data_IF_525374896443
#
_entry.id   IF_525374896443
#
_cell.length_a   1.000
_cell.length_b   1.000
_cell.length_c   1.000
_cell.angle_alpha   90.00
_cell.angle_beta   90.00
_cell.angle_gamma   90.00
#
_symmetry.space_group_name_H-M   'P 1'
#
loop_
_entity.id
_entity.type
_entity.pdbx_description
1 polymer ?
#
# COMPACT_ATOMS: atom_id res chain seq x y z
N UNK A 1 12.00 -1.71 -17.65
CA UNK A 1 11.45 -1.95 -16.26
C UNK A 1 12.27 -1.16 -14.95
N UNK A 2 11.55 -0.46 -14.92
CA UNK A 2 12.20 1.20 -14.24
C UNK A 2 12.98 0.79 -12.53
N UNK A 3 14.20 0.26 -12.64
CA UNK A 3 15.19 0.52 -11.64
C UNK A 3 15.49 0.65 -10.56
N UNK A 4 14.09 1.95 -10.49
CA UNK A 4 14.13 2.91 -8.93
C UNK A 4 13.43 2.60 -7.91
N UNK A 5 12.13 1.77 -8.34
CA UNK A 5 11.58 1.58 -7.07
C UNK A 5 11.40 -0.40 -7.33
N UNK A 6 12.59 -0.44 -7.24
CA UNK A 6 12.48 -2.34 -7.21
C UNK A 6 12.29 -2.54 -5.60
N UNK A 7 11.51 -3.75 -5.89
CA UNK A 7 10.92 -4.30 -4.51
C UNK A 7 12.34 -4.80 -2.96
N UNK A 8 13.57 -4.59 -3.33
CA UNK A 8 13.93 -4.49 -1.67
C UNK A 8 13.67 -3.21 -1.21
N UNK A 9 13.39 -2.24 -2.28
CA UNK A 9 13.02 -0.61 -1.32
C UNK A 9 12.12 -1.16 -1.21
N UNK A 10 10.83 -1.33 -1.70
CA UNK A 10 9.42 -1.23 -1.12
C UNK A 10 9.23 -2.13 -0.54
N UNK A 11 9.80 -3.01 0.37
CA UNK A 11 10.04 -4.38 1.46
C UNK A 11 10.43 -3.18 2.31
N UNK A 12 11.79 -2.55 2.15
CA UNK A 12 11.79 -1.73 3.28
C UNK A 12 11.26 -0.63 3.92
N UNK A 13 10.24 -0.42 2.54
CA UNK A 13 9.47 1.20 2.80
C UNK A 13 7.87 0.42 3.85
N UNK A 14 8.09 -0.72 2.77
CA UNK A 14 6.69 -1.20 3.84
C UNK A 14 7.05 -2.85 4.14
N UNK A 15 7.70 -2.89 5.24
CA UNK A 15 8.09 -4.30 5.20
C UNK A 15 6.80 -5.11 5.75
N UNK A 16 6.27 -6.11 5.39
CA UNK A 16 5.39 -7.91 5.56
C UNK A 16 5.14 -7.29 7.04
N UNK A 17 6.09 -7.12 7.97
CA UNK A 17 5.99 -6.72 9.46
C UNK A 17 4.84 -5.57 9.87
N UNK A 18 4.20 -4.41 9.14
CA UNK A 18 3.65 -3.66 9.32
C UNK A 18 1.75 -4.39 8.90
N UNK A 19 1.75 -5.35 8.29
CA UNK A 19 0.46 -6.18 8.04
C UNK A 19 0.51 -6.95 9.92
N UNK A 20 1.28 -7.54 9.96
CA UNK A 20 1.26 -8.38 11.25
C UNK A 20 0.85 -6.64 12.48
N UNK A 21 1.56 -6.11 12.66
CA UNK A 21 0.97 -4.92 13.72
C UNK A 21 -0.06 -3.67 13.48
N UNK A 22 -0.45 -3.89 12.29
CA UNK A 22 -1.75 -3.19 11.90
C UNK A 22 -2.98 -4.38 11.90
N UNK A 23 -2.49 -5.62 11.81
CA UNK A 23 -3.93 -6.88 12.87
C UNK A 23 -3.86 -6.88 14.06
N UNK A 24 -2.53 -6.39 14.71
CA UNK A 24 -2.21 -6.61 15.86
C UNK A 24 -3.41 -5.41 16.63
N UNK A 25 -2.97 -4.41 16.09
CA UNK A 25 -3.72 -3.11 16.44
C UNK A 25 -5.00 -2.66 16.34
N UNK A 26 -5.70 -3.79 15.38
CA UNK A 26 -7.05 -4.02 14.92
C UNK A 26 -7.91 -4.57 15.88
N UNK A 27 -6.96 -5.83 16.05
CA UNK A 27 -7.61 -6.99 17.02
C UNK A 27 -7.38 -7.56 18.11
N UNK A 28 -6.34 -7.30 18.22
CA UNK A 28 -5.17 -7.64 19.22
C UNK A 28 -4.21 -8.87 19.38
N UNK A 29 -4.31 -9.19 18.03
CA UNK A 29 -3.33 -10.12 17.52
C UNK A 29 -2.72 -10.32 16.01
N UNK A 30 -1.47 -10.38 15.27
CA UNK A 30 -1.58 -11.17 14.15
C UNK A 30 -2.00 -11.81 13.02
N UNK A 31 -2.30 -12.88 14.22
CA UNK A 31 -2.56 -14.05 13.45
C UNK A 31 -4.06 -13.77 13.33
N UNK A 32 -4.77 -12.87 13.59
CA UNK A 32 -6.38 -13.11 13.21
C UNK A 32 -6.36 -12.29 11.64
N UNK A 33 -4.58 -11.76 11.39
CA UNK A 33 -4.85 -11.14 10.07
C UNK A 33 -5.55 -12.00 8.68
N UNK A 34 -6.54 -11.78 8.32
CA UNK A 34 -6.70 -12.30 6.86
C UNK A 34 -6.36 -12.00 5.71
N UNK A 35 -5.41 -11.25 5.28
CA UNK A 35 -4.33 -11.08 4.62
C UNK A 35 -3.22 -10.45 4.40
N UNK A 36 -2.00 -10.92 3.53
CA UNK A 36 -0.95 -9.76 4.02
C UNK A 36 -1.15 -9.04 2.79
N UNK A 37 -0.49 -7.48 3.15
CA UNK A 37 -0.15 -6.55 2.46
C UNK A 37 0.94 -6.33 2.09
N UNK A 38 1.48 -6.33 0.84
CA UNK A 38 2.23 -6.04 -0.17
C UNK A 38 2.62 -5.04 -0.85
N UNK A 39 3.56 -4.28 -0.77
CA UNK A 39 3.35 -2.94 -1.63
C UNK A 39 4.44 -2.95 -3.03
N UNK A 40 3.65 -2.80 -4.36
CA UNK A 40 4.48 -3.54 -5.55
C UNK A 40 4.55 -1.92 -6.33
N UNK A 41 5.18 -1.54 -7.10
CA UNK A 41 5.49 -1.04 -8.02
C UNK A 41 4.59 -1.04 -9.49
N UNK A 42 3.47 -0.50 -10.06
CA UNK A 42 2.78 -1.23 -10.98
C UNK A 42 3.33 -0.43 -12.76
N UNK A 43 3.70 1.06 -12.45
CA UNK A 43 4.04 2.05 -13.23
C UNK A 43 4.96 3.19 -12.33
N UNK A 44 6.08 3.98 -12.84
CA UNK A 44 6.78 4.51 -12.71
C UNK A 44 7.10 5.46 -13.41
N UNK A 45 6.63 7.29 -14.12
CA UNK A 45 7.12 7.77 -15.19
C UNK A 45 7.23 9.31 -14.85
N UNK A 46 7.56 10.29 -15.77
CA UNK A 46 7.99 11.58 -15.63
C UNK A 46 6.74 12.17 -14.98
N UNK A 47 6.97 12.32 -13.36
CA UNK A 47 6.08 12.77 -12.35
C UNK A 47 4.77 12.15 -11.99
N UNK A 48 4.42 10.94 -13.01
CA UNK A 48 3.58 10.01 -12.10
C UNK A 48 4.47 8.91 -11.64
N UNK A 49 3.66 8.35 -10.77
CA UNK A 49 4.06 6.91 -10.26
C UNK A 49 2.73 6.51 -9.86
N UNK A 50 2.73 4.94 -9.90
CA UNK A 50 1.46 4.02 -10.02
C UNK A 50 1.98 2.74 -9.05
N UNK A 51 1.75 2.80 -7.58
CA UNK A 51 2.01 1.60 -7.11
C UNK A 51 0.63 1.04 -6.44
N UNK A 52 0.75 -0.07 -5.94
CA UNK A 52 -0.54 -1.07 -5.59
C UNK A 52 -0.20 -1.76 -4.27
N UNK A 53 -1.28 -1.08 -3.25
CA UNK A 53 -1.09 -2.42 -2.05
C UNK A 53 -1.76 -3.49 -2.58
N UNK A 54 -1.43 -4.91 -2.45
CA UNK A 54 -1.43 -6.40 -3.18
C UNK A 54 -2.14 -6.64 -1.25
N UNK A 55 -3.22 -7.34 -1.66
CA UNK A 55 -3.98 -8.23 -0.59
C UNK A 55 -3.87 -9.49 -0.87
N UNK A 56 -2.78 -10.09 -0.25
CA UNK A 56 -2.81 -11.66 -0.33
C UNK A 56 -3.42 -12.50 0.54
N UNK A 57 -4.62 -12.85 0.28
CA UNK A 57 -5.34 -13.99 1.04
C UNK A 57 -4.71 -14.87 1.67
N UNK A 58 -4.83 -14.90 3.48
CA UNK A 58 -4.17 -16.20 4.01
C UNK A 58 -4.72 -17.41 4.17
N UNK A 59 -4.09 -18.99 3.84
CA UNK A 59 -4.74 -19.68 3.86
C UNK A 59 -6.09 -20.23 5.13
N UNK A 60 -7.23 -20.18 4.93
CA UNK A 60 -8.16 -20.45 5.94
C UNK A 60 -8.72 -19.27 6.20
N UNK A 61 -7.87 -17.59 5.85
CA UNK A 61 -8.63 -16.72 6.43
C UNK A 61 -9.95 -16.42 4.70
N UNK A 62 -11.35 -15.50 4.60
CA UNK A 62 -11.61 -14.92 3.56
C UNK A 62 -11.13 -13.89 3.70
N UNK A 63 -10.93 -13.25 2.62
CA UNK A 63 -10.20 -12.06 2.35
C UNK A 63 -11.73 -11.08 2.01
N UNK A 64 -12.58 -11.58 1.29
CA UNK A 64 -14.04 -11.18 1.31
C UNK A 64 -15.01 -11.05 2.45
N UNK A 65 -15.12 -12.26 3.12
CA UNK A 65 -15.70 -11.83 4.39
C UNK A 65 -14.78 -10.85 5.14
N UNK A 66 -13.97 -10.66 5.07
CA UNK A 66 -12.94 -9.92 6.34
C UNK A 66 -13.01 -8.45 5.60
N UNK A 67 -13.32 -8.18 4.33
CA UNK A 67 -13.51 -6.99 3.99
C UNK A 67 -14.35 -6.27 4.43
N UNK A 68 -14.21 -5.39 5.31
CA UNK A 68 -15.42 -4.19 5.95
C UNK A 68 -15.34 -3.46 4.97
N UNK A 69 -16.01 -2.89 4.39
CA UNK A 69 -16.57 -1.02 3.84
C UNK A 69 -15.81 -0.40 4.74
N UNK A 70 -15.16 0.23 3.69
CA UNK A 70 -13.93 1.23 4.43
C UNK A 70 -12.73 1.09 4.51
N UNK A 71 -12.23 -0.04 3.80
CA UNK A 71 -10.83 -0.09 4.12
C UNK A 71 -9.98 0.87 3.73
N UNK A 72 -9.85 1.21 2.29
CA UNK A 72 -9.49 2.50 2.04
C UNK A 72 -9.47 3.70 3.34
N UNK A 73 -10.29 3.95 3.88
CA UNK A 73 -10.28 5.12 4.57
C UNK A 73 -9.86 4.16 5.88
N UNK A 74 -10.16 3.43 6.34
CA UNK A 74 -8.87 2.62 7.51
C UNK A 74 -7.60 2.96 7.13
N UNK A 75 -6.88 2.64 5.70
CA UNK A 75 -5.64 2.07 5.23
C UNK A 75 -4.96 3.83 5.71
N UNK A 76 -5.79 4.68 5.07
CA UNK A 76 -5.35 6.42 5.13
C UNK A 76 -5.56 6.67 6.56
N UNK A 77 -6.15 6.43 7.22
CA UNK A 77 -6.25 7.52 8.94
C UNK A 77 -5.10 6.05 9.76
N UNK A 78 -4.82 5.15 9.12
CA UNK A 78 -3.85 4.20 10.14
C UNK A 78 -2.61 4.77 10.42
N UNK A 79 -1.64 5.00 11.58
CA UNK A 79 -1.04 5.18 11.73
C UNK A 79 0.31 4.48 11.80
N UNK A 80 -0.17 2.93 11.90
CA UNK A 80 0.59 1.54 11.18
C UNK A 80 1.05 1.53 10.19
N UNK A 81 0.42 1.87 8.83
CA UNK A 81 0.97 1.48 7.68
C UNK A 81 1.12 2.62 7.45
N UNK A 82 1.09 3.82 7.80
CA UNK A 82 1.77 4.91 7.42
C UNK A 82 2.01 5.58 6.24
N UNK A 83 0.60 5.18 5.09
CA UNK A 83 0.94 5.63 3.59
C UNK A 83 1.41 6.61 3.03
N UNK A 84 1.01 7.96 4.18
CA UNK A 84 1.60 9.16 4.25
C UNK A 84 3.16 8.99 4.17
N UNK A 85 3.79 8.28 4.94
CA UNK A 85 5.03 7.99 4.58
C UNK A 85 5.50 7.26 3.71
N UNK A 86 4.96 6.13 3.39
CA UNK A 86 5.32 5.47 2.04
C UNK A 86 5.10 6.06 0.60
N UNK A 87 3.98 7.41 0.45
CA UNK A 87 3.80 7.89 -0.44
C UNK A 87 5.23 9.19 -0.10
N UNK A 88 5.70 9.60 0.57
CA UNK A 88 6.85 10.38 1.03
C UNK A 88 7.99 9.53 0.59
N UNK A 89 8.65 7.99 0.62
CA UNK A 89 9.54 8.08 0.77
C UNK A 89 9.76 7.49 -0.38
N UNK A 90 8.94 7.31 -1.64
CA UNK A 90 8.50 6.81 -2.60
C UNK A 90 9.29 8.15 -3.53
N UNK A 91 8.08 9.38 -3.33
CA UNK A 91 9.05 10.92 -4.10
C UNK A 91 10.25 11.28 -3.83
N UNK A 92 11.12 10.95 -2.51
CA UNK A 92 12.17 11.18 -2.08
C UNK A 92 13.26 10.48 -2.76
N UNK A 93 12.69 8.85 -3.00
CA UNK A 93 13.49 8.17 -3.84
C UNK A 93 13.10 8.00 -5.45
N UNK A 94 12.42 8.94 -5.91
CA UNK A 94 11.82 9.27 -7.34
C UNK A 94 12.36 10.50 -7.18
N UNK A 95 13.30 11.35 -6.22
CA UNK A 95 13.90 12.70 -6.34
C UNK A 95 12.90 14.03 -6.55
N UNK A 96 11.58 13.19 -6.47
CA UNK A 96 10.07 14.28 -6.38
C UNK A 96 10.43 15.04 -4.90
N UNK A 97 10.19 16.49 -4.90
CA UNK A 97 10.31 17.38 -4.02
C UNK A 97 8.69 17.18 -2.92
N UNK A 98 8.97 16.47 -1.79
CA UNK A 98 7.43 16.31 -0.97
C UNK A 98 6.71 17.16 -0.93
N UNK A 99 7.05 18.23 -0.63
CA UNK A 99 5.85 19.37 -0.75
C UNK A 99 5.29 19.56 -2.44
N UNK A 100 5.71 19.30 -3.38
CA UNK A 100 4.91 19.12 -4.97
C UNK A 100 4.92 17.24 -5.23
N UNK A 101 4.30 16.63 -4.48
CA UNK A 101 3.86 15.44 -4.56
C UNK A 101 2.33 15.49 -3.78
N UNK A 102 1.30 14.92 -4.76
CA UNK A 102 0.15 15.17 -4.13
C UNK A 102 0.00 13.19 -4.52
N UNK A 103 -0.80 12.58 -3.52
CA UNK A 103 -0.82 11.36 -3.60
C UNK A 103 -2.11 11.03 -3.06
N UNK A 104 -2.69 9.83 -3.36
CA UNK A 104 -3.64 9.64 -3.49
C UNK A 104 -4.35 7.64 -3.44
N UNK A 105 -5.19 7.02 -2.69
CA UNK A 105 -5.87 5.76 -2.89
C UNK A 105 -6.71 5.81 -3.78
N UNK A 106 -6.92 5.22 -4.54
CA UNK A 106 -7.92 4.52 -5.30
C UNK A 106 -8.62 3.34 -4.55
N UNK A 107 -9.73 2.86 -5.05
CA UNK A 107 -10.77 2.07 -5.07
C UNK A 107 -10.15 0.65 -4.84
N UNK A 108 -10.36 -0.08 -4.23
CA UNK A 108 -10.12 -1.44 -4.25
C UNK A 108 -10.31 -2.40 -5.35
N UNK A 109 -9.81 -2.68 -5.53
CA UNK A 109 -10.00 -3.75 -7.14
C UNK A 109 -9.85 -5.16 -6.51
N UNK A 110 -10.63 -5.82 -7.14
CA UNK A 110 -10.58 -7.74 -7.11
C UNK A 110 -9.92 -8.00 -8.55
N UNK A 111 -8.84 -8.34 -7.81
CA UNK A 111 -8.00 -8.88 -9.03
C UNK A 111 -8.77 -10.26 -9.37
N UNK A 112 -8.78 -11.23 -8.18
CA UNK A 112 -9.70 -12.75 -7.79
C UNK A 112 -9.92 -12.63 -6.25
N UNK A 113 -10.43 -13.85 -5.75
CA UNK A 113 -11.03 -13.64 -4.62
C UNK A 113 -9.78 -13.91 -3.68
N UNK A 114 -8.76 -14.51 -3.97
CA UNK A 114 -7.59 -14.48 -2.90
C UNK A 114 -6.40 -13.40 -3.48
N UNK A 115 -6.89 -12.37 -4.20
CA UNK A 115 -6.03 -11.18 -4.29
C UNK A 115 -6.53 -9.87 -4.38
N UNK A 116 -6.64 -9.16 -3.84
CA UNK A 116 -7.40 -7.29 -4.11
C UNK A 116 -6.07 -6.72 -3.93
N UNK A 117 -6.59 -5.60 -4.54
CA UNK A 117 -5.17 -4.64 -4.83
C UNK A 117 -5.64 -3.21 -4.68
N UNK A 118 -4.93 -2.10 -3.97
CA UNK A 118 -5.59 -0.44 -3.50
C UNK A 118 -4.43 -0.01 -4.35
N UNK A 119 -4.65 0.61 -5.52
CA UNK A 119 -3.92 1.05 -6.16
C UNK A 119 -3.50 2.62 -5.31
N UNK A 120 -2.29 3.06 -5.25
CA UNK A 120 -1.93 4.34 -4.74
C UNK A 120 -1.62 4.98 -5.97
N UNK A 121 -1.60 6.29 -6.03
CA UNK A 121 -1.18 7.27 -6.79
C UNK A 121 -0.24 7.90 -6.30
N UNK A 122 0.73 8.52 -7.09
CA UNK A 122 1.35 9.38 -6.95
C UNK A 122 1.73 10.52 -8.07
N UNK A 123 1.11 12.02 -8.30
CA UNK A 123 2.03 12.74 -8.99
C UNK A 123 2.63 14.09 -8.13
N UNK A 124 3.52 14.10 -9.03
CA UNK A 124 4.59 15.68 -9.39
C UNK A 124 3.57 16.59 -9.28
N UNK A 125 2.68 17.63 -8.79
CA UNK A 125 2.57 18.69 -8.66
C UNK A 125 3.88 19.62 -9.43
N UNK A 126 3.10 20.22 -10.62
CA UNK A 126 4.18 21.24 -11.43
C UNK A 126 3.89 22.54 -10.32
N UNK A 127 5.44 23.21 -10.40
CA UNK A 127 5.17 24.22 -10.39
C UNK A 127 4.46 25.41 -11.38
#
# INVERSE_FOLDING_TARGET
MSKVLDKAFLDSVFPPERTEAFFDALFGGAEEGAYDIVLVCRSEGEGKAELAFELHQRPGKCLACNLTYGLPQVFQRHPVLNVAGVARAVAEKLGWPADKVRWWLGHTEEVSRSLHVIPLYLERTAD
#
